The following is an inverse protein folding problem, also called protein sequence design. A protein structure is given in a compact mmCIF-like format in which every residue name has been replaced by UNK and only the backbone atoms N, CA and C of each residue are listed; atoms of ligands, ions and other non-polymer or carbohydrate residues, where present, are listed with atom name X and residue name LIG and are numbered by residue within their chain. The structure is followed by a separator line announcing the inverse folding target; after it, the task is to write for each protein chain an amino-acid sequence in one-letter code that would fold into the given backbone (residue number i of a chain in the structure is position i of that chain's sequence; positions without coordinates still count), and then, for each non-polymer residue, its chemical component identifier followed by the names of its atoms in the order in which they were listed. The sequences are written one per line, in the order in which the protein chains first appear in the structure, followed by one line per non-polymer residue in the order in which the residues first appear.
data_IF_378054620670
#
_entry.id   IF_378054620670
#
_cell.length_a   1.000
_cell.length_b   1.000
_cell.length_c   1.000
_cell.angle_alpha   90.00
_cell.angle_beta   90.00
_cell.angle_gamma   90.00
#
_symmetry.space_group_name_H-M   'P 1'
#
loop_
_entity.id
_entity.type
_entity.pdbx_description
1 polymer ?
#
# COMPACT_ATOMS: atom_id res chain seq x y z
N UNK A 1 27.93 17.78 -15.17
CA UNK A 1 26.36 17.17 -14.72
C UNK A 1 26.33 16.81 -13.36
N UNK A 2 25.65 17.03 -12.57
CA UNK A 2 26.12 15.90 -11.03
C UNK A 2 24.90 15.68 -11.01
N UNK A 3 24.83 14.05 -10.73
CA UNK A 3 23.73 13.54 -10.20
C UNK A 3 23.37 13.76 -8.78
N UNK A 4 22.04 13.83 -9.06
CA UNK A 4 20.98 13.97 -7.81
C UNK A 4 22.10 12.90 -7.13
N UNK A 5 21.45 12.98 -5.59
CA UNK A 5 21.68 11.46 -4.69
C UNK A 5 21.01 10.38 -4.75
N UNK A 6 20.55 9.13 -4.83
CA UNK A 6 19.95 8.01 -4.67
C UNK A 6 19.07 8.04 -3.44
N UNK A 7 18.28 8.59 -3.35
CA UNK A 7 17.02 8.46 -2.42
C UNK A 7 16.87 7.13 -1.40
N UNK A 8 17.22 7.25 0.08
CA UNK A 8 17.32 6.12 0.42
C UNK A 8 15.92 5.24 0.40
N UNK A 9 14.86 5.38 -0.24
CA UNK A 9 13.48 4.51 -0.32
C UNK A 9 13.43 3.42 -1.10
N UNK A 10 14.27 3.29 -2.16
CA UNK A 10 14.50 2.13 -3.26
C UNK A 10 14.43 0.66 -3.01
N UNK A 11 14.26 0.44 -1.08
CA UNK A 11 14.65 -0.45 -0.59
C UNK A 11 13.63 -0.56 0.47
N UNK A 12 12.69 -0.15 0.32
CA UNK A 12 11.28 -0.57 1.28
C UNK A 12 10.17 -1.82 0.61
N UNK A 13 10.24 -1.30 -0.79
CA UNK A 13 8.97 -2.78 -1.62
C UNK A 13 10.10 -3.81 -2.00
N UNK A 14 10.73 -4.03 -0.76
CA UNK A 14 11.37 -5.66 -1.21
C UNK A 14 11.58 -6.59 0.08
N UNK A 15 10.27 -6.69 0.41
CA UNK A 15 10.25 -7.75 1.74
C UNK A 15 9.53 -8.65 0.67
N UNK A 16 9.91 -9.38 0.12
CA UNK A 16 9.43 -11.03 -0.26
C UNK A 16 8.95 -11.45 0.55
N UNK A 17 8.23 -12.28 0.87
CA UNK A 17 7.59 -13.71 1.63
C UNK A 17 8.26 -14.65 1.53
N UNK A 18 8.87 -14.96 3.40
CA UNK A 18 9.59 -15.54 3.53
C UNK A 18 9.56 -16.24 5.00
N UNK A 19 8.54 -17.13 5.09
CA UNK A 19 8.66 -17.79 6.28
C UNK A 19 8.72 -19.14 5.44
N UNK A 20 9.78 -19.55 5.15
CA UNK A 20 10.22 -21.09 5.18
C UNK A 20 9.72 -22.28 6.09
N UNK A 21 8.52 -23.11 5.94
CA UNK A 21 8.28 -24.21 6.84
C UNK A 21 9.50 -25.12 6.95
N UNK A 22 10.74 -25.34 8.14
CA UNK A 22 11.34 -26.13 8.36
C UNK A 22 10.83 -27.20 9.54
N UNK A 23 10.80 -28.08 8.70
CA UNK A 23 10.56 -29.61 9.89
C UNK A 23 12.27 -29.71 10.02
N UNK A 24 12.44 -29.72 11.28
CA UNK A 24 13.94 -30.06 11.54
C UNK A 24 13.30 -31.58 12.75
N UNK A 25 14.13 -32.78 11.65
CA UNK A 25 14.12 -33.68 12.78
C UNK A 25 14.90 -33.92 13.84
N UNK A 26 14.12 -34.53 14.64
CA UNK A 26 15.41 -34.97 16.64
C UNK A 26 16.40 -35.13 16.34
N UNK A 27 17.13 -34.79 16.90
CA UNK A 27 18.43 -35.36 17.68
C UNK A 27 18.49 -34.91 19.40
N UNK A 28 17.71 -35.80 20.26
CA UNK A 28 18.05 -35.56 21.36
C UNK A 28 19.17 -35.77 22.19
N UNK A 29 20.15 -34.36 22.14
CA UNK A 29 20.85 -34.85 23.15
C UNK A 29 20.76 -33.81 24.50
N UNK A 30 20.39 -34.57 25.39
CA UNK A 30 20.81 -34.01 27.43
C UNK A 30 22.02 -33.53 28.02
N UNK A 31 21.51 -31.82 27.14
CA UNK A 31 22.45 -31.28 28.20
C UNK A 31 22.20 -30.51 29.42
N UNK A 32 22.99 -31.17 30.21
CA UNK A 32 23.00 -30.41 31.55
C UNK A 32 22.99 -29.30 31.63
N UNK A 33 21.94 -28.36 32.37
CA UNK A 33 21.72 -26.92 32.66
C UNK A 33 22.37 -26.76 33.19
N UNK A 34 23.55 -26.14 33.34
CA UNK A 34 23.90 -24.79 34.62
C UNK A 34 23.23 -24.22 35.28
N UNK A 35 22.97 -24.21 36.19
CA UNK A 35 21.90 -23.39 37.02
C UNK A 35 22.80 -21.62 36.38
N UNK A 36 21.59 -21.19 35.69
CA UNK A 36 22.09 -19.72 34.69
C UNK A 36 21.88 -18.20 36.35
N UNK A 37 22.85 -17.64 35.96
CA UNK A 37 22.93 -16.56 37.14
C UNK A 37 21.87 -15.62 36.65
N UNK A 38 20.86 -15.58 38.13
CA UNK A 38 19.79 -14.59 37.85
C UNK A 38 20.21 -12.93 37.51
N UNK A 39 20.28 -12.41 36.69
CA UNK A 39 20.45 -11.05 36.27
C UNK A 39 19.05 -10.25 36.31
N UNK A 40 19.32 -8.74 36.98
CA UNK A 40 18.37 -8.31 37.25
C UNK A 40 17.30 -7.79 35.78
N UNK A 41 16.19 -8.01 35.93
CA UNK A 41 15.62 -7.32 35.10
C UNK A 41 15.60 -6.12 34.47
N UNK A 42 16.38 -5.76 33.14
CA UNK A 42 16.51 -4.11 32.58
C UNK A 42 15.19 -3.96 32.28
N UNK A 43 14.12 -3.15 32.90
CA UNK A 43 12.84 -2.33 32.40
C UNK A 43 12.98 -2.54 30.60
N UNK A 44 11.95 -3.35 30.27
CA UNK A 44 11.57 -3.29 29.26
C UNK A 44 11.03 -2.30 28.68
N UNK A 45 11.54 -1.05 28.20
CA UNK A 45 10.66 0.41 27.78
C UNK A 45 9.45 -0.19 27.32
N UNK A 46 8.73 0.54 27.73
CA UNK A 46 7.14 0.70 26.75
C UNK A 46 7.41 1.26 25.70
N UNK A 47 7.18 0.48 24.44
CA UNK A 47 7.49 0.80 23.18
C UNK A 47 6.35 1.60 22.86
N UNK A 48 6.68 2.82 22.68
CA UNK A 48 5.65 3.62 21.95
C UNK A 48 4.71 2.49 20.90
N UNK A 49 3.84 2.55 20.75
CA UNK A 49 3.16 1.98 19.63
C UNK A 49 2.59 2.93 18.55
N UNK A 50 3.52 2.63 17.78
CA UNK A 50 3.34 3.84 17.34
C UNK A 50 1.79 4.07 16.51
N UNK A 51 1.55 4.96 16.11
CA UNK A 51 0.19 5.39 16.36
C UNK A 51 -0.61 4.74 14.82
N UNK A 52 -1.13 3.27 14.98
CA UNK A 52 -1.97 2.88 13.84
C UNK A 52 -3.23 3.48 13.39
N UNK A 53 -3.36 3.56 12.05
CA UNK A 53 -4.62 4.20 11.33
C UNK A 53 -5.52 2.70 11.22
N UNK A 54 -5.43 1.79 11.67
CA UNK A 54 -6.18 0.68 11.30
C UNK A 54 -6.86 0.47 12.71
N UNK A 55 -8.31 0.22 12.65
CA UNK A 55 -9.02 0.19 13.46
C UNK A 55 -10.14 -0.92 13.33
N UNK A 56 -10.61 -2.23 13.81
CA UNK A 56 -11.36 -3.10 12.82
C UNK A 56 -11.15 -3.58 11.45
N UNK A 57 -12.22 -3.11 10.80
CA UNK A 57 -11.88 -3.81 9.05
C UNK A 57 -11.82 -2.09 8.50
N UNK A 58 -11.52 -1.35 8.64
CA UNK A 58 -11.25 0.08 7.89
C UNK A 58 -9.69 0.50 8.59
N UNK A 59 -9.00 1.28 7.73
CA UNK A 59 -8.09 2.12 8.09
C UNK A 59 -8.40 3.55 7.72
N UNK A 60 -7.33 4.78 8.23
CA UNK A 60 -7.87 5.83 8.47
C UNK A 60 -6.53 6.30 8.36
N UNK A 61 -6.50 7.23 7.45
CA UNK A 61 -4.70 7.54 7.08
C UNK A 61 -4.77 9.24 8.06
N UNK A 62 -3.46 8.62 8.81
CA UNK A 62 -3.37 9.76 10.00
C UNK A 62 -3.32 11.36 9.29
N UNK A 63 -2.66 11.48 8.53
CA UNK A 63 -2.21 12.72 8.10
C UNK A 63 -3.43 13.39 7.01
N UNK A 64 -3.83 12.52 6.10
CA UNK A 64 -4.46 13.42 4.66
C UNK A 64 -6.03 12.53 5.03
N UNK A 65 -6.24 12.27 5.92
CA UNK A 65 -7.70 11.37 6.15
C UNK A 65 -8.18 10.64 5.02
N UNK A 66 -7.84 9.90 4.13
CA UNK A 66 -7.86 8.62 3.49
C UNK A 66 -8.29 7.64 3.89
N UNK A 67 -9.60 7.11 3.38
CA UNK A 67 -10.42 5.95 4.24
C UNK A 67 -10.24 4.91 3.39
N UNK A 68 -10.18 3.57 4.05
CA UNK A 68 -10.82 2.53 3.39
C UNK A 68 -11.50 1.35 4.30
N UNK A 69 -12.39 0.56 3.73
CA UNK A 69 -13.09 -0.54 4.80
C UNK A 69 -13.26 -1.71 4.15
N UNK A 70 -13.13 -2.80 4.56
CA UNK A 70 -13.31 -4.53 3.71
C UNK A 70 -13.78 -5.09 4.58
N UNK A 71 -14.03 -6.32 3.85
CA UNK A 71 -14.82 -7.59 4.69
C UNK A 71 -13.68 -8.04 5.48
N UNK A 72 -13.65 -8.47 6.65
CA UNK A 72 -12.61 -9.38 7.38
C UNK A 72 -12.46 -10.47 6.85
N UNK A 73 -13.67 -11.38 6.19
CA UNK A 73 -14.11 -12.93 5.73
C UNK A 73 -13.44 -13.11 4.39
N UNK A 74 -12.74 -12.11 3.75
CA UNK A 74 -12.16 -11.80 2.42
C UNK A 74 -10.98 -11.63 2.39
N UNK A 75 -10.77 -10.09 2.86
CA UNK A 75 -9.16 -9.31 3.04
C UNK A 75 -8.54 -9.35 4.34
N UNK A 76 -7.25 -9.15 4.70
CA UNK A 76 -6.26 -9.04 5.44
C UNK A 76 -5.44 -8.32 5.29
N UNK A 77 -5.21 -7.37 6.58
CA UNK A 77 -4.00 -6.33 6.35
C UNK A 77 -3.02 -7.30 6.57
N UNK A 78 -1.80 -6.89 5.17
CA UNK A 78 -0.80 -7.62 5.23
C UNK A 78 0.31 -6.48 5.97
N UNK A 79 0.00 -5.32 5.77
CA UNK A 79 1.12 -4.35 6.22
C UNK A 79 0.61 -2.54 5.97
N UNK A 80 1.31 -2.07 7.26
CA UNK A 80 0.61 -0.45 7.28
C UNK A 80 2.49 -0.10 7.25
N UNK A 81 2.36 1.28 6.81
CA UNK A 81 3.49 2.19 6.82
C UNK A 81 3.20 3.82 7.07
N UNK A 82 3.40 3.97 8.27
CA UNK A 82 3.22 5.56 8.40
C UNK A 82 4.21 6.21 8.50
N UNK A 83 5.30 6.97 7.43
CA UNK A 83 6.05 8.16 7.77
C UNK A 83 5.87 9.53 7.30
N UNK A 84 7.01 10.54 7.62
CA UNK A 84 6.60 11.58 7.62
C UNK A 84 6.81 11.76 6.07
N UNK A 85 5.35 12.07 5.55
CA UNK A 85 5.23 11.99 3.60
C UNK A 85 4.74 11.44 3.11
N UNK A 86 4.74 10.32 3.86
CA UNK A 86 4.04 9.03 3.95
C UNK A 86 2.77 7.97 4.07
N UNK A 87 2.37 7.69 3.80
CA UNK A 87 1.12 7.25 4.69
C UNK A 87 0.77 5.99 3.68
N UNK A 88 0.02 4.60 3.80
CA UNK A 88 -0.49 3.65 3.38
C UNK A 88 -0.59 2.50 4.42
N UNK A 89 -1.60 1.43 3.77
CA UNK A 89 -2.10 0.34 4.03
C UNK A 89 -2.05 -0.55 3.00
N UNK A 90 -1.56 -1.89 3.23
CA UNK A 90 -1.35 -3.14 2.09
C UNK A 90 -2.20 -4.35 2.53
N UNK A 91 -3.35 -4.81 1.71
CA UNK A 91 -4.34 -5.48 1.85
C UNK A 91 -4.65 -6.44 1.12
N UNK A 92 -4.94 -8.05 1.30
CA UNK A 92 -4.50 -8.86 0.79
C UNK A 92 -5.48 -10.20 1.02
N UNK A 93 -5.72 -10.92 -0.07
CA UNK A 93 -6.07 -11.61 -0.19
C UNK A 93 -5.17 -12.64 -0.61
N UNK A 94 -5.96 -14.29 -0.78
CA UNK A 94 -3.97 -15.38 -1.03
C UNK A 94 -3.94 -15.28 -2.72
N UNK A 95 -4.53 -14.47 -3.35
CA UNK A 95 -3.99 -14.44 -4.65
C UNK A 95 -3.62 -12.91 -5.01
N UNK A 96 -4.41 -11.85 -4.56
CA UNK A 96 -4.27 -10.83 -5.15
C UNK A 96 -3.53 -9.50 -3.58
N UNK A 97 -3.30 -8.58 -3.90
CA UNK A 97 -2.92 -7.50 -2.94
C UNK A 97 -3.06 -5.95 -3.47
N UNK A 98 -3.73 -5.01 -2.47
CA UNK A 98 -4.14 -3.94 -2.74
C UNK A 98 -3.26 -3.07 -1.89
N UNK A 99 -2.97 -2.21 -2.78
CA UNK A 99 -2.00 -0.76 -1.77
C UNK A 99 -2.54 0.81 -1.88
N UNK A 100 -2.89 1.08 -0.85
CA UNK A 100 -3.40 2.17 -0.66
C UNK A 100 -2.01 3.16 0.08
N UNK A 101 -1.72 4.25 -1.34
CA UNK A 101 -0.50 4.87 -0.40
C UNK A 101 -0.70 6.27 -0.72
N UNK A 102 -0.59 7.22 -0.11
CA UNK A 102 -0.55 8.77 0.09
C UNK A 102 0.51 9.37 0.15
N UNK A 103 0.78 10.17 -0.78
CA UNK A 103 2.10 11.15 -0.92
C UNK A 103 2.37 11.94 -1.05
N UNK A 104 3.22 12.88 -0.08
CA UNK A 104 3.18 14.42 0.17
C UNK A 104 4.14 14.63 -0.98
N UNK A 105 3.22 14.05 -2.59
CA UNK A 105 4.62 14.04 -3.86
C UNK A 105 3.75 14.86 -4.80
N UNK A 106 4.71 14.89 -5.77
CA UNK A 106 3.89 15.55 -7.11
C UNK A 106 3.05 16.68 -7.05
N UNK A 107 2.98 17.70 -6.05
CA UNK A 107 2.40 18.85 -6.10
C UNK A 107 1.26 18.57 -5.93
N UNK A 108 0.70 17.06 -5.64
CA UNK A 108 -0.78 16.57 -5.17
C UNK A 108 -1.22 16.60 -7.11
N UNK A 109 -0.74 16.17 -8.17
CA UNK A 109 -0.54 16.27 -9.34
C UNK A 109 -1.10 14.16 -9.91
N UNK A 110 -2.44 14.18 -10.28
CA UNK A 110 -2.80 12.69 -9.90
C UNK A 110 -1.79 12.49 -11.63
N UNK A 111 -1.42 13.01 -12.37
CA UNK A 111 -1.06 13.12 -14.20
C UNK A 111 0.99 12.44 -13.46
N UNK A 112 1.21 13.06 -12.74
CA UNK A 112 2.70 13.09 -12.62
C UNK A 112 3.04 11.80 -11.19
N UNK A 113 1.80 11.56 -10.43
CA UNK A 113 1.83 9.89 -9.60
C UNK A 113 1.77 9.43 -10.83
N UNK A 114 0.90 8.86 -11.38
CA UNK A 114 0.84 7.86 -12.35
C UNK A 114 1.23 7.57 -13.67
N UNK A 115 2.32 9.10 -14.11
CA UNK A 115 3.69 9.02 -14.57
C UNK A 115 5.23 7.92 -13.95
N UNK A 116 5.27 8.71 -12.19
CA UNK A 116 6.06 8.48 -11.97
C UNK A 116 5.83 6.48 -11.45
N UNK A 117 4.55 6.03 -11.02
CA UNK A 117 3.89 4.77 -11.14
C UNK A 117 4.61 3.89 -11.81
N UNK A 118 3.88 4.12 -13.52
CA UNK A 118 4.16 3.70 -14.81
C UNK A 118 5.99 3.61 -14.44
N UNK A 119 6.63 4.53 -14.45
CA UNK A 119 7.92 4.68 -14.51
C UNK A 119 8.59 3.62 -13.56
N UNK A 120 8.16 3.43 -12.41
CA UNK A 120 8.35 2.54 -11.23
C UNK A 120 8.37 1.31 -11.56
N UNK A 121 7.05 0.93 -12.19
CA UNK A 121 6.97 -0.40 -12.76
C UNK A 121 7.89 -0.90 -13.49
N UNK A 122 8.49 -0.02 -14.38
CA UNK A 122 9.46 -0.32 -15.34
C UNK A 122 10.35 -0.72 -15.21
N UNK A 123 10.88 -0.22 -14.00
CA UNK A 123 12.53 -0.05 -13.13
C UNK A 123 12.39 -1.20 -12.47
N UNK A 124 11.17 -1.54 -11.68
CA UNK A 124 11.75 -2.87 -10.55
C UNK A 124 12.05 -3.88 -11.34
N UNK A 125 13.16 -4.33 -10.25
CA UNK A 125 13.47 -5.38 -10.20
C UNK A 125 13.31 -6.90 -10.90
N UNK A 126 13.89 -7.91 -11.28
CA UNK A 126 13.08 -8.75 -11.72
C UNK A 126 12.13 -8.55 -13.10
N UNK A 127 11.50 -7.03 -13.35
CA UNK A 127 10.59 -6.95 -14.24
C UNK A 127 11.47 -6.94 -15.93
N UNK A 128 10.86 -8.23 -16.52
CA UNK A 128 11.50 -7.95 -18.07
C UNK A 128 10.38 -7.46 -19.20
N UNK A 129 9.14 -7.05 -18.88
CA UNK A 129 8.02 -6.79 -19.94
C UNK A 129 6.69 -6.12 -19.22
N UNK A 130 6.67 -4.83 -19.24
CA UNK A 130 5.19 -4.17 -18.71
C UNK A 130 4.80 -4.07 -20.24
N UNK A 131 3.02 -4.21 -20.25
CA UNK A 131 2.54 -4.18 -20.96
C UNK A 131 1.17 -3.42 -21.08
N UNK A 132 0.17 -2.51 -21.50
CA UNK A 132 -0.70 -1.63 -21.17
C UNK A 132 -1.79 -2.72 -21.45
N UNK A 133 -2.94 -3.26 -21.22
CA UNK A 133 -4.17 -4.17 -20.97
C UNK A 133 -5.06 -3.13 -21.40
N UNK A 134 -5.36 -2.83 -22.46
CA UNK A 134 -6.40 -1.27 -23.12
C UNK A 134 -7.54 -2.23 -23.15
N UNK A 135 -8.97 -1.56 -22.51
CA UNK A 135 -10.26 -2.71 -22.94
C UNK A 135 -10.71 -3.80 -22.17
N UNK A 136 -9.55 -3.64 -21.05
CA UNK A 136 -10.38 -4.35 -20.20
C UNK A 136 -10.80 -3.37 -19.15
N UNK A 137 -11.71 -4.43 -18.15
CA UNK A 137 -12.87 -3.51 -17.18
C UNK A 137 -11.89 -3.17 -16.31
N UNK A 138 -12.32 -1.77 -15.86
CA UNK A 138 -11.40 -1.25 -14.05
C UNK A 138 -12.30 -1.07 -13.32
N UNK A 139 -11.56 -1.68 -12.25
CA UNK A 139 -12.43 -1.71 -11.07
C UNK A 139 -13.12 0.05 -10.14
N UNK A 140 -12.75 0.70 -10.63
CA UNK A 140 -13.11 1.66 -10.71
C UNK A 140 -14.04 2.53 -11.41
N UNK A 141 -14.97 3.18 -11.44
CA UNK A 141 -16.02 3.65 -12.78
C UNK A 141 -15.38 5.29 -12.69
N UNK A 142 -15.65 5.67 -14.49
CA UNK A 142 -14.66 6.63 -14.73
C UNK A 142 -14.73 8.50 -13.76
N UNK A 143 -16.13 8.68 -13.66
CA UNK A 143 -16.63 9.45 -12.62
C UNK A 143 -16.00 9.60 -11.25
N UNK A 144 -15.51 8.82 -10.94
CA UNK A 144 -14.69 8.42 -9.54
C UNK A 144 -13.47 8.16 -9.70
N UNK A 145 -12.84 7.58 -10.73
CA UNK A 145 -12.05 6.97 -11.38
C UNK A 145 -10.80 8.56 -11.11
N UNK A 146 -9.41 8.74 -10.77
CA UNK A 146 -8.52 8.84 -10.73
C UNK A 146 -7.68 8.88 -12.79
N UNK A 147 -6.50 9.17 -12.38
CA UNK A 147 -5.76 8.60 -14.06
C UNK A 147 -5.25 7.41 -13.72
N UNK A 148 -5.69 6.27 -14.55
CA UNK A 148 -5.46 4.77 -14.24
C UNK A 148 -4.97 4.12 -15.84
N UNK A 149 -4.77 2.68 -15.02
CA UNK A 149 -4.17 1.96 -16.35
C UNK A 149 -3.57 0.86 -15.88
N UNK A 150 -4.49 -0.49 -16.57
CA UNK A 150 -4.13 -1.69 -16.41
C UNK A 150 -2.82 -2.09 -17.02
N UNK A 151 -1.91 -2.96 -16.26
CA UNK A 151 -0.41 -3.18 -17.25
C UNK A 151 -0.47 -5.05 -17.00
N UNK A 152 0.01 -5.63 -18.27
CA UNK A 152 0.27 -7.13 -17.63
C UNK A 152 1.95 -7.00 -16.96
N UNK A 153 2.08 -7.93 -16.51
CA UNK A 153 4.16 -7.84 -15.96
C UNK A 153 4.21 -8.94 -16.37
N UNK A 154 5.71 -9.27 -16.57
CA UNK A 154 6.28 -10.85 -17.05
C UNK A 154 7.51 -10.11 -15.33
N UNK A 155 7.85 -10.62 -15.03
CA UNK A 155 8.95 -10.56 -14.28
C UNK A 155 9.43 -12.53 -14.00
N UNK A 156 10.82 -11.87 -13.74
CA UNK A 156 11.38 -13.33 -13.24
C UNK A 156 11.80 -13.60 -11.82
N UNK A 157 11.16 -14.33 -10.88
CA UNK A 157 11.76 -14.52 -9.55
C UNK A 157 13.23 -15.26 -9.13
N UNK A 158 13.69 -14.78 -8.39
CA UNK A 158 14.83 -15.68 -7.76
C UNK A 158 15.34 -17.05 -7.69
N UNK A 159 14.32 -17.63 -8.01
CA UNK A 159 14.52 -19.00 -8.39
C UNK A 159 14.73 -19.33 -9.68
N UNK A 160 14.20 -18.23 -10.92
CA UNK A 160 14.37 -18.35 -12.12
C UNK A 160 12.69 -18.83 -12.78
N UNK A 161 11.58 -18.94 -11.79
CA UNK A 161 10.24 -18.95 -12.25
C UNK A 161 9.78 -17.42 -12.53
N UNK A 162 9.26 -18.09 -14.01
CA UNK A 162 8.86 -16.53 -14.23
C UNK A 162 7.00 -16.70 -13.93
N UNK A 163 6.77 -15.35 -13.56
CA UNK A 163 5.72 -14.79 -12.99
C UNK A 163 5.42 -13.84 -14.19
N UNK A 164 3.74 -14.03 -13.97
CA UNK A 164 2.92 -13.28 -14.90
C UNK A 164 1.52 -12.47 -13.91
N UNK A 165 1.34 -11.30 -13.96
CA UNK A 165 1.02 -10.64 -13.31
C UNK A 165 0.22 -9.82 -14.27
N UNK A 166 -1.23 -9.00 -13.26
CA UNK A 166 -1.83 -8.05 -13.69
C UNK A 166 -1.43 -6.78 -12.49
N UNK A 167 -1.16 -5.85 -13.21
CA UNK A 167 -1.38 -4.61 -12.06
C UNK A 167 -2.07 -3.43 -12.45
N UNK A 168 -3.27 -3.09 -11.76
CA UNK A 168 -4.04 -1.97 -12.15
C UNK A 168 -3.32 -1.02 -11.10
N UNK A 169 -3.16 0.24 -11.86
CA UNK A 169 -2.64 1.33 -10.73
C UNK A 169 -3.30 3.21 -11.59
N UNK A 170 -4.08 3.41 -10.23
CA UNK A 170 -5.03 5.10 -10.25
C UNK A 170 -4.00 5.73 -9.14
N UNK A 171 -4.05 6.80 -9.75
CA UNK A 171 -3.84 8.00 -8.75
C UNK A 171 -4.80 8.93 -9.00
N UNK A 172 -4.83 9.73 -7.88
CA UNK A 172 -6.14 10.50 -7.46
C UNK A 172 -5.25 11.70 -6.33
N UNK A 173 -5.63 12.87 -6.67
CA UNK A 173 -5.05 14.06 -6.09
C UNK A 173 -6.07 13.98 -4.92
N UNK A 174 -5.47 14.02 -3.35
CA UNK A 174 -5.99 14.25 -2.32
C UNK A 174 -5.86 15.48 -1.22
N UNK A 175 -5.06 16.51 -1.53
CA UNK A 175 -5.06 17.77 -1.47
C UNK A 175 -4.31 18.23 -2.85
N UNK A 176 -5.03 19.51 -3.64
CA UNK A 176 -4.18 20.24 -4.38
C UNK A 176 -2.95 20.93 -3.99
N UNK A 177 -2.00 20.68 -4.86
CA UNK A 177 -0.19 21.54 -4.52
C UNK A 177 0.41 20.97 -3.26
N UNK A 178 -0.01 19.63 -2.64
CA UNK A 178 0.34 18.84 -1.82
C UNK A 178 0.54 17.62 -1.52
N UNK A 179 -1.02 16.74 -2.05
CA UNK A 179 -0.67 15.26 -1.98
C UNK A 179 -1.63 14.42 -3.05
N UNK A 180 -0.95 13.48 -2.99
CA UNK A 180 -1.55 12.15 -4.47
C UNK A 180 -1.83 11.12 -3.51
N UNK A 181 -2.63 10.26 -3.87
CA UNK A 181 -3.07 8.65 -3.74
C UNK A 181 -2.49 8.33 -4.84
N UNK A 182 -2.12 7.06 -4.25
CA UNK A 182 -1.71 5.91 -5.80
C UNK A 182 -2.58 4.73 -4.84
N UNK A 183 -3.26 3.99 -5.99
CA UNK A 183 -4.04 2.98 -5.50
C UNK A 183 -3.40 1.48 -6.43
N UNK A 184 -2.64 0.88 -6.04
CA UNK A 184 -2.12 -0.62 -6.82
C UNK A 184 -2.65 -1.55 -6.45
N UNK A 185 -3.09 -2.44 -7.34
CA UNK A 185 -3.80 -3.74 -7.33
C UNK A 185 -2.99 -4.79 -7.90
N UNK A 186 -2.30 -6.17 -7.32
CA UNK A 186 -1.25 -6.86 -7.91
C UNK A 186 -2.32 -8.19 -7.82
N UNK A 187 -2.42 -8.48 -9.14
CA UNK A 187 -2.66 -10.33 -8.85
C UNK A 187 -2.19 -11.31 -10.26
N UNK A 188 -2.22 -12.51 -10.07
CA UNK A 188 -1.86 -13.60 -10.96
C UNK A 188 -3.00 -13.46 -12.47
N UNK A 189 -2.31 -13.65 -13.45
CA UNK A 189 -3.40 -13.04 -14.73
C UNK A 189 -4.51 -14.38 -14.88
N UNK A 190 -4.44 -15.04 -14.04
CA UNK A 190 -5.53 -15.84 -13.93
C UNK A 190 -6.88 -15.42 -13.05
N UNK A 191 -6.38 -15.03 -12.32
CA UNK A 191 -6.78 -14.06 -11.11
C UNK A 191 -8.03 -13.22 -11.23
N UNK A 192 -7.43 -12.15 -11.93
CA UNK A 192 -7.92 -11.10 -12.48
C UNK A 192 -9.67 -10.93 -12.51
N UNK A 193 -10.21 -11.46 -13.58
CA UNK A 193 -11.18 -11.86 -13.62
C UNK A 193 -12.11 -12.13 -12.21
N UNK A 194 -11.39 -12.91 -11.46
CA UNK A 194 -12.11 -13.71 -10.49
C UNK A 194 -11.99 -12.88 -9.62
N UNK A 195 -11.09 -11.55 -9.02
CA UNK A 195 -10.97 -10.93 -7.79
C UNK A 195 -11.59 -9.42 -8.28
N UNK A 196 -11.64 -9.28 -9.81
CA UNK A 196 -12.18 -8.10 -10.14
C UNK A 196 -13.67 -7.46 -8.99
N UNK A 197 -14.43 -8.18 -8.60
CA UNK A 197 -15.71 -7.95 -8.26
C UNK A 197 -15.12 -7.74 -6.35
N UNK A 198 -14.37 -8.25 -6.22
CA UNK A 198 -13.88 -8.07 -4.95
C UNK A 198 -13.36 -6.67 -4.46
N UNK A 199 -12.24 -6.36 -5.47
CA UNK A 199 -12.03 -5.55 -5.76
C UNK A 199 -12.69 -3.89 -5.96
N UNK A 200 -13.51 -4.37 -6.97
CA UNK A 200 -14.47 -3.26 -7.06
C UNK A 200 -15.01 -3.12 -5.44
N UNK A 201 -15.50 -3.70 -4.75
CA UNK A 201 -16.25 -3.63 -3.91
C UNK A 201 -15.53 -3.05 -2.53
N UNK A 202 -13.86 -3.19 -2.74
CA UNK A 202 -12.88 -2.86 -1.91
C UNK A 202 -12.95 -1.04 -1.80
N UNK A 203 -12.16 -0.99 -3.38
CA UNK A 203 -12.19 0.36 -4.00
C UNK A 203 -13.78 1.32 -3.75
N UNK A 204 -14.73 1.10 -4.16
CA UNK A 204 -15.84 1.72 -3.59
C UNK A 204 -16.15 2.22 -2.23
N UNK A 205 -15.11 1.55 -1.06
CA UNK A 205 -14.61 2.09 0.07
C UNK A 205 -14.33 3.67 0.14
N UNK A 206 -13.42 3.39 -0.91
CA UNK A 206 -12.23 4.56 -0.66
C UNK A 206 -12.55 5.67 -0.58
N UNK A 207 -12.30 6.80 0.45
CA UNK A 207 -12.94 7.73 0.26
C UNK A 207 -12.13 9.28 0.69
N UNK A 208 -11.74 9.87 -0.12
CA UNK A 208 -10.91 11.18 0.02
C UNK A 208 -11.63 12.10 1.01
N UNK A 209 -11.48 12.92 1.81
CA UNK A 209 -12.35 14.32 2.53
C UNK A 209 -12.06 15.03 1.32
N UNK A 210 -13.20 15.42 1.14
CA UNK A 210 -13.17 17.37 0.34
C UNK A 210 -12.55 18.29 1.33
N UNK A 211 -11.53 19.07 0.96
CA UNK A 211 -10.81 19.71 0.97
C UNK A 211 -11.77 21.03 1.61
N UNK A 212 -13.05 21.68 0.96
CA UNK A 212 -14.06 21.74 0.96
C UNK A 212 -14.91 21.92 2.01
N UNK A 213 -15.05 20.99 2.38
CA UNK A 213 -16.64 20.63 3.25
C UNK A 213 -15.88 20.23 4.68
N UNK A 214 -14.78 20.48 5.29
CA UNK A 214 -13.57 21.04 6.28
C UNK A 214 -13.76 22.37 6.52
N UNK A 215 -14.20 23.35 5.99
CA UNK A 215 -14.59 24.86 6.56
C UNK A 215 -15.69 25.03 7.25
N UNK A 216 -15.64 25.37 8.57
CA UNK A 216 -16.88 25.57 9.63
C UNK A 216 -17.48 27.21 9.00
N UNK A 217 -18.74 26.90 8.60
CA UNK A 217 -19.18 28.75 8.88
C UNK A 217 -19.11 29.21 9.66
N UNK A 218 -18.02 29.90 9.79
CA UNK A 218 -18.33 31.12 10.72
C UNK A 218 -19.71 31.82 10.62
N UNK A 219 -20.37 32.04 11.58
CA UNK A 219 -21.62 32.46 11.96
C UNK A 219 -21.04 34.29 11.80
N UNK A 220 -21.91 34.63 10.54
CA UNK A 220 -22.21 36.09 10.33
C UNK A 220 -22.35 36.23 11.07
N UNK A 221 -21.29 37.27 11.59
CA UNK A 221 -21.93 38.25 12.60
C UNK A 221 -22.43 39.25 12.17
N UNK A 222 -23.82 39.69 12.90
CA UNK A 222 -25.00 40.76 12.36
C UNK A 222 -24.22 41.94 13.03
N UNK A 223 -23.79 43.22 12.01
CA UNK A 223 -23.88 44.44 12.15
C UNK A 223 -24.42 45.16 13.33
N UNK A 224 -24.25 44.86 14.36
CA UNK A 224 -25.55 46.29 15.14
C UNK A 224 -25.06 47.80 14.79
N UNK A 225 -26.58 48.08 14.62
CA UNK A 225 -26.63 49.01 14.33
C UNK A 225 -26.87 49.99 15.47
#
# INVERSE_FOLDING_TARGET
MRRPPYSIHHVAILMLVLLISSAMVTVARAQSQEPKPVLPATPVGESDSAATGVSGSSWHGPTWGVSVSWDPALWTVEGEFIDIGYEGVQIGTPISTVYLETYNRFDGDAGACFADAERELGEREGISEVVPLTGRSMPVPEDVRGVAEIFGITATLPDGTVYRGVEYVECRTVVPGEAALEITWQTVTGGFDEDLPLVEALLATVSIPDPSAAAPTAPVATPIA
#
